data_IF_274475721223
#
_entry.id   IF_274475721223
#
_cell.length_a   1.000
_cell.length_b   1.000
_cell.length_c   1.000
_cell.angle_alpha   90.00
_cell.angle_beta   90.00
_cell.angle_gamma   90.00
#
_symmetry.space_group_name_H-M   'P 1'
#
loop_
_entity.id
_entity.type
_entity.pdbx_description
1 polymer ?
#
# COMPACT_ATOMS: atom_id res chain seq x y z
N UNK A 1 3.07 -22.22 -14.13
CA UNK A 1 1.20 -22.10 -14.27
C UNK A 1 1.60 -21.39 -15.57
N UNK A 2 1.14 -20.25 -14.82
CA UNK A 2 0.79 -18.52 -15.89
C UNK A 2 1.21 -18.85 -17.54
N UNK A 3 2.59 -19.10 -17.02
CA UNK A 3 3.20 -19.22 -18.92
C UNK A 3 2.57 -20.26 -19.73
N UNK A 4 1.93 -21.57 -19.11
CA UNK A 4 1.69 -22.21 -20.52
C UNK A 4 0.13 -22.29 -20.66
N UNK A 5 -0.62 -21.62 -19.90
CA UNK A 5 -1.81 -21.73 -20.25
C UNK A 5 -2.15 -20.07 -20.85
N UNK A 6 -1.64 -18.95 -20.14
CA UNK A 6 -2.37 -17.47 -20.69
C UNK A 6 -1.10 -17.28 -22.24
N UNK A 7 -1.55 -18.10 -23.29
CA UNK A 7 -0.61 -17.86 -24.37
C UNK A 7 -1.11 -16.35 -25.12
N UNK A 8 -2.21 -16.29 -24.98
CA UNK A 8 -2.50 -15.17 -25.74
C UNK A 8 -4.05 -14.33 -24.77
N UNK A 9 -4.57 -13.01 -25.65
CA UNK A 9 -5.45 -12.70 -24.90
C UNK A 9 -5.33 -11.48 -23.98
N UNK A 10 -3.70 -10.84 -24.04
CA UNK A 10 -3.10 -9.91 -23.19
C UNK A 10 -3.81 -8.40 -23.36
N UNK A 11 -4.73 -7.60 -22.80
CA UNK A 11 -4.87 -6.35 -23.26
C UNK A 11 -3.14 -5.26 -23.01
N UNK A 12 -2.28 -5.87 -22.85
CA UNK A 12 -0.78 -5.30 -22.47
C UNK A 12 0.10 -6.64 -22.62
N UNK A 13 1.17 -6.11 -23.79
CA UNK A 13 2.01 -6.97 -23.61
C UNK A 13 3.19 -7.35 -22.31
N UNK A 14 3.78 -6.53 -21.75
CA UNK A 14 4.31 -6.19 -20.47
C UNK A 14 4.41 -7.82 -19.69
N UNK A 15 3.13 -8.10 -19.11
CA UNK A 15 2.77 -9.30 -18.73
C UNK A 15 3.09 -10.61 -18.99
N UNK A 16 2.84 -10.65 -20.15
CA UNK A 16 3.15 -12.03 -21.00
C UNK A 16 4.72 -12.05 -21.55
N UNK A 17 5.39 -11.02 -21.45
CA UNK A 17 6.94 -10.64 -21.38
C UNK A 17 7.34 -11.07 -19.87
N UNK A 18 7.56 -11.16 -19.00
CA UNK A 18 7.27 -11.12 -17.59
C UNK A 18 7.26 -12.51 -17.33
N UNK A 19 5.83 -13.05 -17.87
CA UNK A 19 5.56 -14.41 -17.47
C UNK A 19 6.74 -15.99 -18.20
N UNK A 20 7.04 -14.78 -19.67
CA UNK A 20 8.01 -15.55 -20.40
C UNK A 20 9.04 -15.60 -20.13
N UNK A 21 9.67 -14.79 -19.18
CA UNK A 21 11.19 -14.38 -18.56
C UNK A 21 11.07 -15.11 -17.33
N UNK A 22 9.65 -15.90 -16.98
CA UNK A 22 10.06 -15.93 -15.13
C UNK A 22 10.44 -15.12 -14.03
N UNK A 23 9.77 -13.81 -14.45
CA UNK A 23 9.64 -12.33 -13.73
C UNK A 23 8.60 -12.55 -12.82
N UNK A 24 8.16 -13.69 -12.20
CA UNK A 24 7.13 -13.47 -11.68
C UNK A 24 6.47 -12.55 -10.80
N UNK A 25 7.61 -12.43 -9.94
CA UNK A 25 7.70 -11.19 -8.69
C UNK A 25 7.18 -9.75 -9.12
N UNK A 26 7.57 -9.57 -10.28
CA UNK A 26 6.99 -8.14 -11.04
C UNK A 26 5.89 -8.34 -11.44
N UNK A 27 4.60 -9.54 -11.37
CA UNK A 27 3.97 -8.91 -11.80
C UNK A 27 2.51 -8.98 -10.86
N UNK A 28 2.91 -8.42 -10.03
CA UNK A 28 2.41 -7.79 -8.90
C UNK A 28 1.15 -7.00 -9.31
N UNK A 29 -0.22 -6.97 -8.70
CA UNK A 29 -0.88 -7.75 -8.16
C UNK A 29 -1.23 -8.89 -9.22
N UNK A 30 -1.08 -10.18 -8.97
CA UNK A 30 -1.07 -11.20 -9.99
C UNK A 30 -3.16 -11.11 -10.30
N UNK A 31 -3.84 -10.96 -9.04
CA UNK A 31 -5.67 -10.65 -9.55
C UNK A 31 -6.03 -9.98 -10.22
N UNK A 32 -4.97 -8.91 -10.75
CA UNK A 32 -4.97 -7.69 -11.57
C UNK A 32 -4.40 -7.79 -12.87
N UNK A 33 -3.86 -9.14 -13.11
CA UNK A 33 -3.20 -8.96 -14.25
C UNK A 33 -4.24 -8.39 -15.55
N UNK A 34 -4.14 -7.60 -16.63
CA UNK A 34 -4.77 -7.43 -17.94
C UNK A 34 -5.21 -9.04 -18.73
N UNK A 35 -6.11 -9.77 -18.59
CA UNK A 35 -6.34 -10.93 -19.25
C UNK A 35 -7.90 -11.26 -18.86
N UNK A 36 -8.54 -11.46 -19.92
CA UNK A 36 -10.32 -11.73 -19.37
C UNK A 36 -10.59 -12.67 -18.51
N UNK A 37 -9.71 -14.39 -18.09
CA UNK A 37 -9.92 -15.02 -17.27
C UNK A 37 -9.36 -15.05 -15.98
N UNK A 38 -8.61 -13.92 -15.67
CA UNK A 38 -7.95 -13.32 -14.28
C UNK A 38 -8.97 -12.40 -14.13
N UNK A 39 -9.36 -11.52 -14.98
CA UNK A 39 -10.40 -10.52 -14.52
C UNK A 39 -12.13 -11.72 -14.08
N UNK A 40 -12.03 -12.18 -15.24
CA UNK A 40 -13.74 -13.19 -14.33
C UNK A 40 -13.44 -13.85 -13.37
N UNK A 41 -12.16 -14.21 -13.32
CA UNK A 41 -12.13 -15.16 -11.66
C UNK A 41 -12.03 -14.43 -10.27
N UNK A 42 -11.38 -12.97 -10.58
CA UNK A 42 -11.81 -11.65 -9.56
C UNK A 42 -13.34 -11.80 -9.43
N UNK A 43 -14.29 -11.15 -10.69
CA UNK A 43 -15.57 -11.45 -10.39
C UNK A 43 -16.41 -12.19 -10.05
N UNK A 44 -15.81 -13.49 -10.21
CA UNK A 44 -16.32 -14.40 -10.24
C UNK A 44 -16.25 -14.70 -8.26
N UNK A 45 -15.41 -14.56 -7.48
CA UNK A 45 -15.02 -15.11 -6.50
C UNK A 45 -14.77 -13.94 -5.83
N UNK A 46 -15.65 -13.33 -5.15
CA UNK A 46 -15.57 -11.85 -4.25
C UNK A 46 -15.42 -12.63 -2.60
N UNK A 47 -15.35 -11.51 -1.78
CA UNK A 47 -15.04 -11.38 -0.60
C UNK A 47 -16.12 -12.21 0.10
N UNK A 48 -17.60 -12.25 -0.62
CA UNK A 48 -18.57 -12.88 0.10
C UNK A 48 -18.93 -14.21 -0.86
N UNK A 49 -18.58 -15.18 -0.27
CA UNK A 49 -19.17 -17.07 -1.37
C UNK A 49 -20.36 -17.32 -1.47
N UNK A 50 -21.31 -16.08 -0.89
CA UNK A 50 -23.01 -16.66 -1.13
C UNK A 50 -23.25 -15.52 -2.44
N UNK A 51 -22.14 -15.00 -3.00
CA UNK A 51 -22.78 -14.39 -4.52
C UNK A 51 -21.16 -14.72 -5.24
N UNK A 52 -20.76 -15.84 -5.08
CA UNK A 52 -19.63 -16.81 -6.00
C UNK A 52 -20.70 -17.16 -7.10
N UNK A 53 -20.07 -16.08 -8.36
CA UNK A 53 -20.61 -16.49 -9.90
C UNK A 53 -19.73 -17.66 -10.53
N UNK A 54 -19.78 -18.45 -10.48
CA UNK A 54 -19.32 -20.06 -11.45
C UNK A 54 -20.50 -20.98 -12.18
N UNK A 55 -19.94 -21.42 -13.06
CA UNK A 55 -20.57 -22.13 -14.23
C UNK A 55 -21.26 -23.29 -13.23
N UNK A 56 -20.13 -24.32 -12.61
CA UNK A 56 -20.36 -25.82 -11.71
C UNK A 56 -19.06 -25.98 -11.68
N UNK A 57 -19.13 -27.50 -10.75
CA UNK A 57 -17.94 -28.10 -10.78
C UNK A 57 -17.63 -28.51 -12.30
N UNK A 58 -16.23 -28.88 -12.87
CA UNK A 58 -15.64 -29.47 -14.24
C UNK A 58 -15.95 -30.92 -14.17
N UNK A 59 -17.01 -31.20 -14.98
CA UNK A 59 -17.47 -33.07 -14.51
C UNK A 59 -15.71 -33.98 -14.72
N UNK A 60 -14.90 -33.48 -15.73
CA UNK A 60 -14.14 -34.46 -15.90
C UNK A 60 -12.73 -34.47 -14.27
N UNK A 61 -13.02 -33.33 -13.87
CA UNK A 61 -11.70 -33.53 -12.82
C UNK A 61 -12.72 -34.12 -11.11
N UNK A 62 -12.61 -35.11 -11.58
CA UNK A 62 -12.94 -35.99 -10.50
C UNK A 62 -11.74 -36.46 -9.50
N UNK A 63 -10.35 -35.97 -9.71
CA UNK A 63 -9.21 -36.64 -8.57
C UNK A 63 -9.18 -34.87 -7.87
N UNK A 64 -9.12 -33.81 -8.34
CA UNK A 64 -9.43 -32.45 -7.32
C UNK A 64 -10.56 -31.79 -8.17
N UNK A 65 -11.81 -30.92 -7.40
CA UNK A 65 -12.36 -30.69 -7.38
C UNK A 65 -12.13 -29.15 -8.09
N UNK A 66 -12.86 -28.74 -8.97
CA UNK A 66 -12.78 -27.43 -10.25
C UNK A 66 -13.49 -27.12 -10.58
N UNK A 67 -13.56 -25.64 -9.94
CA UNK A 67 -14.92 -24.89 -10.13
C UNK A 67 -15.01 -23.76 -11.54
N UNK A 68 -15.65 -23.89 -12.93
CA UNK A 68 -15.42 -23.87 -13.52
C UNK A 68 -15.81 -22.00 -13.85
N UNK A 69 -14.84 -21.69 -14.14
CA UNK A 69 -15.22 -20.41 -14.53
C UNK A 69 -15.28 -20.00 -16.44
N UNK A 70 -15.89 -19.22 -17.13
CA UNK A 70 -16.06 -18.66 -18.49
C UNK A 70 -15.78 -17.31 -18.78
N UNK A 71 -15.30 -17.15 -20.23
CA UNK A 71 -15.32 -15.85 -20.69
C UNK A 71 -14.86 -15.80 -22.17
N UNK A 72 -15.79 -15.34 -22.85
CA UNK A 72 -15.87 -15.15 -24.35
C UNK A 72 -15.41 -17.13 -24.75
N UNK A 73 -14.17 -16.83 -25.40
CA UNK A 73 -14.08 -18.37 -25.64
C UNK A 73 -12.65 -19.10 -24.78
N UNK A 74 -12.46 -18.12 -23.57
CA UNK A 74 -11.43 -18.69 -22.41
C UNK A 74 -12.60 -19.67 -21.30
N UNK A 75 -11.83 -20.52 -20.93
CA UNK A 75 -12.06 -21.16 -19.71
C UNK A 75 -10.82 -21.47 -18.72
N UNK A 76 -11.51 -21.47 -17.37
CA UNK A 76 -10.63 -21.44 -16.60
C UNK A 76 -10.98 -22.55 -15.17
N UNK A 77 -10.37 -23.11 -14.27
CA UNK A 77 -10.57 -24.22 -13.45
C UNK A 77 -9.99 -23.47 -12.04
N UNK A 78 -11.19 -22.78 -11.11
CA UNK A 78 -10.19 -22.97 -9.95
C UNK A 78 -10.89 -23.39 -8.81
N UNK A 79 -9.47 -23.77 -8.27
CA UNK A 79 -9.58 -24.52 -6.86
C UNK A 79 -9.34 -23.85 -5.43
N UNK A 80 -10.60 -24.39 -4.95
CA UNK A 80 -10.62 -23.99 -3.50
C UNK A 80 -9.54 -24.66 -2.53
N UNK A 81 -8.66 -24.08 -1.88
CA UNK A 81 -7.67 -24.39 -0.34
C UNK A 81 -9.12 -24.64 0.64
N UNK A 82 -8.95 -25.74 1.28
CA UNK A 82 -9.90 -26.07 2.26
C UNK A 82 -9.50 -25.50 3.43
N UNK A 83 -8.27 -25.22 3.57
CA UNK A 83 -7.35 -24.76 4.87
C UNK A 83 -7.45 -23.24 4.74
N UNK A 84 -7.19 -22.25 3.53
CA UNK A 84 -7.12 -21.16 3.82
C UNK A 84 -8.33 -20.53 3.58
N UNK A 85 -9.18 -21.22 2.44
CA UNK A 85 -10.43 -20.76 1.35
C UNK A 85 -9.81 -19.80 0.61
N UNK A 86 -8.73 -19.49 0.58
CA UNK A 86 -8.45 -18.95 -0.89
C UNK A 86 -8.42 -20.17 -2.48
N UNK A 87 -8.78 -18.94 -3.71
CA UNK A 87 -9.92 -19.51 -4.44
C UNK A 87 -8.26 -19.35 -5.24
N UNK A 88 -7.98 -20.73 -6.15
CA UNK A 88 -6.37 -20.45 -7.03
C UNK A 88 -7.00 -20.93 -8.27
N UNK A 89 -7.27 -20.14 -9.93
CA UNK A 89 -7.14 -20.09 -10.81
C UNK A 89 -6.03 -20.52 -10.86
N UNK A 90 -6.11 -22.37 -11.10
CA UNK A 90 -5.12 -23.60 -11.50
C UNK A 90 -4.84 -24.19 -12.77
N UNK A 91 -5.80 -23.62 -13.54
CA UNK A 91 -5.76 -24.33 -15.29
C UNK A 91 -6.31 -22.86 -16.11
N UNK A 92 -5.89 -22.84 -17.02
CA UNK A 92 -6.44 -21.85 -18.04
C UNK A 92 -6.65 -22.57 -19.38
N UNK A 93 -7.17 -22.32 -20.67
CA UNK A 93 -7.01 -22.63 -22.14
C UNK A 93 -8.60 -21.77 -22.57
N UNK A 94 -8.56 -21.70 -24.09
CA UNK A 94 -9.06 -21.88 -25.12
C UNK A 94 -9.99 -22.73 -25.17
N UNK A 95 -12.09 -22.85 -24.97
CA UNK A 95 -12.46 -23.59 -25.86
C UNK A 95 -12.02 -23.49 -27.50
N UNK A 96 -11.74 -25.13 -28.21
CA UNK A 96 -11.37 -25.26 -29.37
C UNK A 96 -12.16 -26.17 -30.18
N UNK A 97 -12.67 -26.50 -31.40
CA UNK A 97 -12.93 -27.38 -32.14
C UNK A 97 -14.27 -28.22 -31.70
N UNK A 98 -15.16 -27.89 -31.14
CA UNK A 98 -16.28 -27.93 -30.40
C UNK A 98 -16.20 -29.20 -29.40
N UNK A 99 -15.06 -28.93 -28.69
CA UNK A 99 -14.31 -29.44 -27.52
C UNK A 99 -13.52 -30.80 -27.90
N UNK A 100 -13.25 -30.94 -29.18
CA UNK A 100 -12.55 -32.18 -29.65
C UNK A 100 -11.35 -31.75 -29.89
N UNK A 101 -10.85 -30.52 -30.14
CA UNK A 101 -9.55 -30.29 -30.41
C UNK A 101 -8.68 -31.04 -28.94
N UNK A 102 -7.14 -31.68 -29.11
CA UNK A 102 -6.37 -31.70 -28.46
C UNK A 102 -5.74 -30.66 -27.64
N UNK A 103 -5.49 -29.54 -28.04
CA UNK A 103 -5.47 -28.24 -26.71
C UNK A 103 -6.94 -27.61 -26.17
N UNK A 104 -8.13 -27.95 -26.43
CA UNK A 104 -9.21 -28.08 -25.85
C UNK A 104 -9.05 -27.82 -23.91
N UNK A 105 -9.35 -26.70 -23.79
CA UNK A 105 -9.15 -26.54 -22.38
C UNK A 105 -10.13 -27.94 -20.99
N UNK A 106 -11.57 -28.87 -21.92
CA UNK A 106 -11.43 -29.79 -21.32
C UNK A 106 -11.06 -31.03 -21.32
N UNK A 107 -10.53 -31.15 -22.72
CA UNK A 107 -9.34 -32.30 -23.31
C UNK A 107 -7.83 -32.70 -22.22
N UNK A 108 -7.81 -31.33 -22.51
CA UNK A 108 -6.75 -31.27 -21.28
C UNK A 108 -6.83 -31.89 -19.66
N UNK A 109 -8.00 -30.92 -18.99
CA UNK A 109 -8.28 -31.43 -17.55
C UNK A 109 -8.67 -33.12 -18.00
N UNK A 110 -9.15 -33.20 -19.02
CA UNK A 110 -9.47 -34.52 -18.87
C UNK A 110 -8.31 -35.33 -18.69
N UNK A 111 -7.25 -35.48 -19.89
CA UNK A 111 -5.84 -36.07 -20.10
C UNK A 111 -5.25 -36.01 -18.83
N UNK A 112 -5.13 -34.87 -17.55
CA UNK A 112 -4.45 -34.60 -16.61
C UNK A 112 -5.09 -35.19 -15.04
N UNK A 113 -6.54 -35.22 -15.47
CA UNK A 113 -7.10 -36.39 -14.09
C UNK A 113 -6.74 -37.84 -14.69
N UNK A 114 -6.93 -38.26 -15.96
CA UNK A 114 -6.82 -39.52 -16.07
C UNK A 114 -5.28 -39.71 -16.04
N UNK A 115 -4.01 -39.32 -16.40
CA UNK A 115 -2.58 -39.23 -16.01
C UNK A 115 -2.49 -39.01 -14.44
N UNK A 116 -3.36 -38.53 -13.83
CA UNK A 116 -3.06 -38.44 -11.90
C UNK A 116 -1.94 -37.02 -11.27
N UNK A 117 -1.97 -36.48 -12.89
CA UNK A 117 -1.45 -35.05 -12.40
C UNK A 117 -2.00 -33.66 -12.25
N UNK A 118 -3.30 -33.84 -12.34
CA UNK A 118 -4.05 -32.65 -11.48
C UNK A 118 -3.13 -32.10 -9.74
N UNK A 119 -2.83 -32.48 -9.53
CA UNK A 119 -1.69 -31.94 -8.72
C UNK A 119 -0.73 -31.16 -8.50
N UNK A 120 -0.21 -31.45 -10.11
CA UNK A 120 0.72 -30.72 -10.07
C UNK A 120 0.52 -29.15 -10.76
N UNK A 121 -0.97 -29.13 -10.70
CA UNK A 121 -1.67 -27.33 -10.70
C UNK A 121 -1.77 -26.94 -9.78
N UNK A 122 -1.75 -27.57 -8.45
CA UNK A 122 -1.31 -26.62 -7.43
C UNK A 122 -0.63 -25.97 -7.14
N UNK A 123 -0.80 -24.70 -6.33
CA UNK A 123 0.26 -23.60 -5.61
C UNK A 123 1.08 -24.33 -5.44
N UNK A 124 2.42 -23.76 -5.41
CA UNK A 124 3.86 -24.01 -5.21
C UNK A 124 3.95 -23.06 -3.97
N UNK A 125 4.79 -23.55 -3.48
CA UNK A 125 5.56 -22.31 -2.29
C UNK A 125 5.81 -21.19 -3.03
N UNK A 126 6.26 -20.71 -4.05
CA UNK A 126 6.61 -19.76 -4.76
C UNK A 126 5.16 -18.45 -5.19
N UNK A 127 4.15 -19.51 -5.78
CA UNK A 127 2.75 -19.24 -5.76
C UNK A 127 2.34 -18.64 -3.76
N UNK A 128 2.55 -19.32 -3.54
CA UNK A 128 2.48 -18.49 -1.73
C UNK A 128 2.92 -17.90 -1.27
N UNK A 129 4.04 -17.54 -1.52
CA UNK A 129 5.03 -16.36 -1.18
C UNK A 129 4.40 -15.26 -2.08
N UNK A 130 3.97 -15.17 -3.06
CA UNK A 130 3.61 -14.38 -3.77
C UNK A 130 2.11 -13.61 -3.50
N UNK A 131 1.41 -14.31 -3.24
CA UNK A 131 -0.05 -13.99 -2.36
C UNK A 131 0.18 -13.63 -0.52
N UNK A 132 1.01 -14.04 0.08
CA UNK A 132 1.42 -13.15 1.06
C UNK A 132 2.09 -12.26 0.87
N UNK A 133 2.65 -11.84 0.47
CA UNK A 133 3.00 -10.42 -0.31
C UNK A 133 2.22 -9.53 -0.38
N UNK A 134 1.12 -9.81 -1.60
CA UNK A 134 0.20 -9.13 -1.93
C UNK A 134 -1.18 -9.31 -0.66
N UNK A 135 -1.07 -10.02 -0.26
CA UNK A 135 -2.31 -9.76 0.71
C UNK A 135 -1.70 -8.69 1.79
N UNK A 136 -0.45 -8.52 2.14
CA UNK A 136 0.45 -7.74 3.52
C UNK A 136 0.28 -6.54 2.76
N UNK A 137 0.62 -6.39 1.41
CA UNK A 137 0.19 -4.89 0.98
C UNK A 137 -0.80 -4.22 0.74
N UNK A 138 -1.76 -5.01 0.45
CA UNK A 138 -3.13 -4.86 0.86
C UNK A 138 -3.75 -4.42 1.88
N UNK A 139 -3.32 -4.98 3.31
CA UNK A 139 -4.29 -4.99 4.23
C UNK A 139 -3.50 -3.73 5.06
N UNK A 140 -2.09 -3.25 4.57
CA UNK A 140 -1.14 -2.19 4.58
C UNK A 140 -1.31 -1.09 4.07
N UNK A 141 -2.43 -0.95 2.81
CA UNK A 141 -2.47 0.26 2.41
C UNK A 141 -4.35 0.35 2.75
N UNK A 142 -4.85 -0.25 2.99
CA UNK A 142 -5.90 -0.33 3.40
C UNK A 142 -5.62 -0.02 5.04
N UNK A 143 -4.83 0.11 5.91
CA UNK A 143 -4.50 0.53 7.01
C UNK A 143 -4.18 1.67 6.70
N UNK A 144 -3.31 2.47 5.94
CA UNK A 144 -2.59 3.34 6.17
C UNK A 144 -3.94 4.51 5.12
N UNK A 145 -4.65 4.02 4.27
CA UNK A 145 -6.44 4.61 3.68
C UNK A 145 -6.95 4.87 5.04
N UNK A 146 -7.45 4.46 5.81
CA UNK A 146 -8.02 3.91 7.34
C UNK A 146 -7.30 5.29 8.14
N UNK A 147 -5.74 5.34 8.47
CA UNK A 147 -5.42 6.29 9.05
C UNK A 147 -5.35 7.76 8.69
N UNK A 148 -5.14 7.43 7.32
CA UNK A 148 -5.55 9.26 6.36
C UNK A 148 -7.17 9.65 6.68
N UNK A 149 -7.81 8.74 7.06
CA UNK A 149 -9.58 9.06 6.82
C UNK A 149 -9.16 9.58 8.30
N UNK A 150 -8.66 8.83 9.08
CA UNK A 150 -9.18 9.46 10.69
C UNK A 150 -7.86 10.83 10.71
N UNK A 151 -7.07 10.81 10.28
CA UNK A 151 -6.44 12.41 10.56
C UNK A 151 -7.15 13.38 9.81
N UNK A 152 -8.13 12.68 8.72
CA UNK A 152 -8.77 14.18 8.01
C UNK A 152 -9.75 14.30 8.83
N UNK A 153 -10.31 13.82 9.34
CA UNK A 153 -11.57 13.74 10.33
C UNK A 153 -11.13 14.70 11.56
N UNK A 154 -10.18 13.94 12.50
CA UNK A 154 -9.48 14.98 13.07
C UNK A 154 -9.42 16.51 12.81
N UNK A 155 -8.86 16.71 11.77
CA UNK A 155 -7.90 17.71 11.34
C UNK A 155 -9.60 18.41 10.87
N UNK A 156 -10.35 18.40 10.76
CA UNK A 156 -11.73 18.90 10.36
C UNK A 156 -12.42 19.11 11.68
N UNK A 157 -12.13 18.30 12.59
CA UNK A 157 -12.62 18.71 13.75
C UNK A 157 -11.95 19.75 14.66
N UNK A 158 -10.67 20.23 14.38
CA UNK A 158 -9.56 20.71 14.68
C UNK A 158 -9.45 21.89 14.12
N UNK A 159 -9.60 22.58 13.07
CA UNK A 159 -9.13 23.00 12.07
C UNK A 159 -9.59 24.54 11.93
N UNK A 160 -10.38 25.28 12.99
CA UNK A 160 -10.60 26.26 14.23
C UNK A 160 -10.23 26.36 15.55
N UNK A 161 -9.40 25.84 15.81
CA UNK A 161 -8.92 25.35 16.92
C UNK A 161 -9.44 24.31 17.97
N UNK A 162 -8.46 24.03 18.84
CA UNK A 162 -8.84 22.89 19.88
C UNK A 162 -7.58 21.42 19.93
N UNK A 163 -8.47 20.56 20.38
CA UNK A 163 -7.52 19.28 20.77
C UNK A 163 -8.63 18.14 19.97
N UNK A 164 -8.09 17.23 19.55
CA UNK A 164 -9.16 16.02 19.03
C UNK A 164 -8.25 14.56 19.66
N UNK A 165 -9.12 13.73 19.96
CA UNK A 165 -8.20 12.78 20.50
C UNK A 165 -8.63 11.40 19.44
N UNK A 166 -7.46 10.68 18.86
CA UNK A 166 -8.02 9.52 18.06
C UNK A 166 -7.29 8.02 18.13
N UNK A 167 -7.25 6.82 18.25
CA UNK A 167 -6.33 5.79 18.68
C UNK A 167 -6.88 5.44 17.51
N UNK A 168 -5.39 5.04 16.88
CA UNK A 168 -5.17 4.07 15.50
C UNK A 168 -4.81 2.34 16.03
N UNK A 169 -5.51 1.40 15.13
CA UNK A 169 -5.48 0.18 15.37
C UNK A 169 -4.18 -0.10 14.59
N UNK A 170 -4.28 -1.36 14.86
CA UNK A 170 -3.00 -2.26 14.43
C UNK A 170 -3.29 -2.87 13.07
N UNK A 171 -2.84 -2.93 11.57
CA UNK A 171 -3.31 -3.21 10.48
C UNK A 171 -4.14 -4.83 10.65
N UNK A 172 -3.45 -5.42 11.47
CA UNK A 172 -3.51 -6.68 12.28
C UNK A 172 -4.43 -7.00 13.32
N UNK A 173 -5.90 -6.77 13.42
CA UNK A 173 -6.84 -6.40 13.99
C UNK A 173 -6.98 -7.14 15.13
N UNK A 174 -6.76 -8.29 15.39
CA UNK A 174 -6.16 -9.29 16.10
C UNK A 174 -5.04 -9.02 17.73
N UNK A 175 -4.35 -7.82 16.64
CA UNK A 175 -3.15 -7.01 17.64
C UNK A 175 -3.55 -5.72 18.28
N UNK A 176 -4.48 -5.51 18.18
CA UNK A 176 -5.15 -4.36 18.95
C UNK A 176 -4.76 -2.68 18.32
N UNK A 177 -4.72 -1.56 19.25
CA UNK A 177 -4.12 -0.14 19.12
C UNK A 177 -3.24 -0.15 19.18
N UNK A 178 -2.33 -0.02 17.70
CA UNK A 178 -1.02 0.76 17.86
C UNK A 178 -0.10 1.79 18.37
N UNK A 179 -1.47 3.11 18.63
CA UNK A 179 -0.94 4.44 19.06
C UNK A 179 -2.12 5.01 19.33
N UNK A 180 -2.11 5.66 20.58
CA UNK A 180 -2.89 7.34 20.46
C UNK A 180 -2.37 8.41 20.13
N UNK A 181 -3.05 8.86 19.17
CA UNK A 181 -2.66 10.20 18.66
C UNK A 181 -3.62 11.84 18.93
N UNK A 182 -3.19 12.70 20.04
CA UNK A 182 -3.35 13.72 20.30
C UNK A 182 -2.89 14.78 19.53
N UNK A 183 -4.15 15.44 18.48
CA UNK A 183 -3.83 16.46 17.58
C UNK A 183 -4.85 17.49 18.08
N UNK A 184 -3.54 18.89 18.22
CA UNK A 184 -4.06 19.97 18.37
C UNK A 184 -3.73 21.52 17.15
N UNK A 185 -5.09 21.91 17.28
CA UNK A 185 -4.87 23.83 16.84
C UNK A 185 -4.78 24.55 17.72
N UNK A 186 -3.91 26.00 17.35
CA UNK A 186 -3.90 26.64 18.04
C UNK A 186 -4.17 27.74 16.82
N UNK A 187 -5.21 29.19 17.24
CA UNK A 187 -5.03 30.41 16.15
C UNK A 187 -4.24 31.16 17.19
N UNK A 188 -2.94 31.63 16.68
CA UNK A 188 -2.45 33.07 16.72
C UNK A 188 -2.68 34.39 16.29
N UNK A 189 -3.19 35.39 17.10
CA UNK A 189 -3.28 36.48 16.70
C UNK A 189 -2.73 37.32 17.03
N UNK A 190 -1.73 38.12 16.99
CA UNK A 190 -1.11 39.38 17.58
C UNK A 190 -0.77 39.99 16.59
N UNK A 191 -1.26 41.26 16.44
CA UNK A 191 -0.60 42.21 15.97
C UNK A 191 -0.99 41.82 14.23
N UNK A 192 -0.15 42.19 13.87
CA UNK A 192 0.80 41.60 12.24
C UNK A 192 0.46 40.38 12.04
N UNK A 193 0.91 39.13 13.07
CA UNK A 193 1.47 38.15 12.86
C UNK A 193 -0.20 37.30 13.00
N UNK A 194 -0.72 36.55 11.89
CA UNK A 194 -1.56 35.61 11.97
C UNK A 194 -0.95 34.21 11.85
N UNK A 195 -1.27 33.26 12.22
CA UNK A 195 -0.64 31.92 11.83
C UNK A 195 -1.54 30.96 12.79
N UNK A 196 -1.64 29.80 12.41
CA UNK A 196 -2.34 28.65 12.70
C UNK A 196 -1.54 27.65 12.90
N UNK A 197 -1.49 27.02 14.39
CA UNK A 197 -0.08 26.93 14.97
C UNK A 197 -0.87 25.28 14.73
N UNK A 198 -0.34 23.70 14.71
CA UNK A 198 -0.63 22.47 15.10
C UNK A 198 0.66 21.79 15.35
N UNK A 199 0.21 21.28 16.31
CA UNK A 199 0.52 20.37 17.25
C UNK A 199 0.38 18.50 17.31
N UNK A 200 0.87 17.63 17.71
CA UNK A 200 0.83 16.29 17.10
C UNK A 200 1.17 15.27 18.35
N UNK A 201 0.86 14.94 19.20
CA UNK A 201 1.74 13.91 19.84
C UNK A 201 1.28 12.26 19.88
N UNK A 202 2.41 11.72 19.52
CA UNK A 202 2.31 10.34 19.16
C UNK A 202 2.65 9.45 19.88
N UNK A 203 1.58 8.94 21.33
CA UNK A 203 1.90 7.76 21.60
C UNK A 203 1.84 6.44 21.57
N UNK A 204 2.61 6.28 21.23
CA UNK A 204 2.76 4.67 20.42
C UNK A 204 2.47 3.72 21.97
N UNK A 205 1.62 2.90 21.68
CA UNK A 205 1.71 1.51 22.65
C UNK A 205 3.48 0.94 22.52
N UNK A 206 3.43 0.60 23.93
CA UNK A 206 4.84 -0.06 24.51
C UNK A 206 5.56 -1.33 23.78
N UNK A 207 4.26 -2.02 23.37
CA UNK A 207 4.41 -3.43 22.40
C UNK A 207 5.42 -2.47 21.13
N UNK A 208 4.66 -1.74 20.84
CA UNK A 208 5.01 -1.11 18.68
C UNK A 208 5.46 -0.23 19.05
N UNK A 209 6.70 0.10 20.44
CA UNK A 209 7.21 1.54 20.23
C UNK A 209 8.96 1.70 19.56
N UNK A 210 9.31 1.92 18.74
CA UNK A 210 10.25 1.66 17.89
C UNK A 210 10.19 0.88 16.60
N UNK A 211 9.39 0.22 16.80
CA UNK A 211 8.70 -0.48 15.22
C UNK A 211 9.07 0.32 13.93
N UNK A 212 9.41 -0.38 13.02
CA UNK A 212 8.84 0.14 11.71
C UNK A 212 7.47 0.36 11.47
N UNK A 213 6.31 -0.50 11.75
CA UNK A 213 4.84 -0.41 11.79
C UNK A 213 4.34 1.28 12.66
N UNK A 214 5.11 1.34 13.55
CA UNK A 214 5.00 2.77 14.46
C UNK A 214 5.36 4.07 13.63
N UNK A 215 6.41 3.74 12.85
CA UNK A 215 7.24 4.55 12.24
C UNK A 215 6.75 4.97 11.28
N UNK A 216 5.74 3.87 10.54
CA UNK A 216 4.88 4.02 8.94
C UNK A 216 4.18 5.13 9.73
N UNK A 217 3.34 4.44 10.51
CA UNK A 217 2.40 5.56 11.32
C UNK A 217 2.37 6.80 11.07
N UNK A 218 3.44 7.48 12.14
CA UNK A 218 3.78 8.25 12.11
C UNK A 218 3.70 9.07 10.63
N UNK A 219 4.74 8.76 9.73
CA UNK A 219 4.87 9.08 8.57
C UNK A 219 3.17 9.35 7.70
N UNK A 220 2.97 8.05 8.17
CA UNK A 220 1.41 8.43 7.13
C UNK A 220 0.52 9.32 8.05
N UNK A 221 0.76 9.99 9.34
CA UNK A 221 -0.28 10.89 9.45
C UNK A 221 0.48 12.13 9.28
N UNK A 222 1.55 12.34 9.64
CA UNK A 222 2.60 13.19 9.33
C UNK A 222 1.86 14.14 7.76
N UNK A 223 2.83 12.94 6.73
CA UNK A 223 1.88 13.79 5.39
C UNK A 223 0.51 13.88 4.91
N UNK A 224 0.04 13.14 5.44
CA UNK A 224 -1.85 13.79 5.99
C UNK A 224 -1.87 15.14 6.10
N UNK A 225 -1.45 15.41 7.40
CA UNK A 225 -1.81 17.14 7.55
C UNK A 225 -0.35 18.02 6.88
N UNK A 226 0.70 17.57 6.53
CA UNK A 226 1.50 18.48 5.90
C UNK A 226 2.33 17.63 5.01
N UNK A 227 1.94 17.22 4.28
CA UNK A 227 3.23 16.50 2.95
C UNK A 227 3.85 17.03 2.96
N UNK A 228 4.87 18.79 2.83
CA UNK A 228 6.45 18.76 2.87
C UNK A 228 7.35 18.02 3.74
N UNK A 229 7.87 17.08 3.57
CA UNK A 229 8.81 16.16 5.09
C UNK A 229 9.42 17.46 5.72
N UNK A 230 10.19 18.65 4.88
CA UNK A 230 10.13 19.42 5.81
C UNK A 230 10.00 20.48 7.02
N UNK A 231 8.70 20.53 6.88
CA UNK A 231 7.52 21.48 7.02
C UNK A 231 7.65 21.25 8.90
N UNK A 232 7.69 20.10 9.36
CA UNK A 232 7.64 19.81 10.43
C UNK A 232 8.79 19.75 11.92
N UNK A 233 8.71 20.60 12.34
CA UNK A 233 9.54 20.52 13.66
C UNK A 233 9.17 19.30 14.55
N UNK A 234 9.86 18.75 15.66
CA UNK A 234 9.97 17.49 16.50
C UNK A 234 10.73 17.67 17.72
N UNK A 235 9.85 17.22 18.29
CA UNK A 235 10.60 17.09 20.23
C UNK A 235 10.43 15.80 20.37
N UNK A 236 10.82 14.37 20.81
CA UNK A 236 10.43 13.40 21.21
C UNK A 236 9.62 12.81 19.92
N UNK A 237 8.25 12.60 20.75
CA UNK A 237 6.97 12.11 20.16
C UNK A 237 6.20 13.20 20.23
N UNK A 238 6.40 14.12 19.98
CA UNK A 238 5.72 15.77 19.41
C UNK A 238 6.18 16.25 18.30
N UNK A 239 5.35 16.86 17.57
CA UNK A 239 5.55 17.52 15.88
C UNK A 239 4.64 18.35 15.81
N UNK A 240 5.34 19.21 15.19
CA UNK A 240 4.49 20.91 15.38
C UNK A 240 5.16 21.62 14.34
N UNK A 241 3.99 22.07 13.52
CA UNK A 241 3.97 23.30 12.13
C UNK A 241 3.17 24.32 12.30
N UNK A 242 3.22 25.82 11.67
CA UNK A 242 2.92 26.57 11.93
C UNK A 242 2.48 26.70 10.11
N UNK A 243 0.65 26.98 10.11
CA UNK A 243 0.39 27.40 8.44
C UNK A 243 -0.22 28.78 8.40
N UNK A 244 -0.42 28.92 7.21
CA UNK A 244 -0.97 30.37 7.20
C UNK A 244 -2.28 30.35 7.92
N UNK A 245 -3.35 31.00 8.17
CA UNK A 245 -4.46 31.78 8.49
C UNK A 245 -5.42 30.49 7.11
N UNK A 246 -6.37 29.59 7.71
CA UNK A 246 -7.21 28.83 7.09
C UNK A 246 -6.20 28.05 6.20
N UNK A 247 -4.88 27.17 6.04
CA UNK A 247 -4.06 26.75 5.80
C UNK A 247 -5.10 24.72 5.85
N UNK A 248 -5.16 24.89 7.27
CA UNK A 248 -5.87 23.69 7.81
C UNK A 248 -7.37 23.14 7.14
N UNK A 249 -7.85 24.56 6.50
CA UNK A 249 -9.45 24.36 6.04
C UNK A 249 -9.19 23.82 4.39
N UNK A 250 -7.91 24.19 3.88
CA UNK A 250 -7.86 24.24 2.60
C UNK A 250 -7.05 22.54 2.81
N UNK A 251 -6.29 22.21 3.32
CA UNK A 251 -5.76 20.77 3.83
C UNK A 251 -6.75 19.75 3.60
N UNK A 252 -7.75 19.96 4.45
CA UNK A 252 -8.87 19.22 4.82
C UNK A 252 -9.88 19.15 3.14
N UNK A 253 -10.14 19.79 2.51
CA UNK A 253 -10.79 20.05 0.95
C UNK A 253 -9.65 18.84 0.72
N UNK A 254 -8.53 18.94 0.19
CA UNK A 254 -7.32 18.21 -0.22
C UNK A 254 -7.29 16.93 -0.05
N UNK A 255 -7.38 16.64 1.33
CA UNK A 255 -7.71 15.18 1.90
C UNK A 255 -9.22 14.73 1.64
N UNK A 256 -10.50 15.52 1.40
CA UNK A 256 -11.59 15.07 0.72
C UNK A 256 -11.31 14.12 -0.41
N UNK A 257 -10.72 14.79 -1.52
CA UNK A 257 -10.42 13.85 -2.78
C UNK A 257 -9.45 13.21 -2.79
N UNK A 258 -8.69 12.57 -1.24
CA UNK A 258 -8.08 11.89 -1.53
C UNK A 258 -8.76 10.38 -0.87
N UNK A 259 -9.48 11.07 -0.09
CA UNK A 259 -10.19 10.17 1.12
C UNK A 259 -11.93 9.17 0.08
N UNK A 260 -11.88 10.20 -0.98
CA UNK A 260 -13.12 9.92 -1.88
C UNK A 260 -12.76 9.32 -3.14
N UNK A 261 -11.65 9.12 -3.52
CA UNK A 261 -10.87 8.82 -4.50
C UNK A 261 -10.05 7.80 -3.89
N UNK A 262 -10.19 6.86 -2.44
CA UNK A 262 -9.32 5.87 -2.20
C UNK A 262 -7.97 6.09 -2.50
N UNK A 263 -7.38 7.29 -2.73
CA UNK A 263 -5.96 7.08 -3.02
C UNK A 263 -5.17 7.91 -1.71
N UNK A 264 -3.70 7.70 -1.15
CA UNK A 264 -3.19 7.82 -0.79
C UNK A 264 -2.63 9.35 -1.06
N UNK A 265 -2.16 10.24 -0.07
CA UNK A 265 -1.53 11.68 -0.13
C UNK A 265 -0.30 11.52 -0.25
N UNK A 266 0.32 11.57 -1.57
CA UNK A 266 2.02 11.86 -1.19
C UNK A 266 2.77 12.73 -0.64
N UNK A 267 4.22 11.93 -0.28
CA UNK A 267 5.17 12.85 1.06
C UNK A 267 5.24 13.94 -0.68
N UNK A 268 5.72 15.33 0.02
CA UNK A 268 6.15 15.87 -1.05
C UNK A 268 8.03 16.08 -0.20
N UNK A 269 9.12 16.10 -1.29
CA UNK A 269 9.99 16.27 -0.90
C UNK A 269 10.42 17.48 -0.93
N UNK A 270 11.77 18.11 0.06
CA UNK A 270 11.99 19.00 0.24
C UNK A 270 12.95 20.02 -0.89
N UNK A 271 12.78 21.50 -0.83
CA UNK A 271 13.23 21.85 -1.43
C UNK A 271 14.38 22.78 -1.36
N UNK A 272 14.96 21.98 -0.30
CA UNK A 272 16.41 23.00 0.73
C UNK A 272 17.14 21.95 1.20
N UNK A 273 18.22 22.32 1.03
CA UNK A 273 19.35 21.42 1.65
C UNK A 273 19.56 21.82 2.90
N UNK A 274 19.99 20.65 3.89
CA UNK A 274 19.82 21.20 5.50
C UNK A 274 20.90 20.45 6.14
N UNK A 275 22.30 21.10 6.74
CA UNK A 275 22.86 20.79 7.50
C UNK A 275 22.67 19.66 8.83
N UNK A 276 22.57 18.66 8.47
CA UNK A 276 23.24 17.48 9.83
C UNK A 276 24.57 16.86 10.23
N UNK A 277 24.61 16.34 10.87
CA UNK A 277 25.89 15.79 11.29
C UNK A 277 25.90 14.18 10.81
N UNK A 278 26.98 14.36 9.43
CA UNK A 278 27.49 13.78 9.01
C UNK A 278 27.41 11.99 9.76
N UNK A 279 27.79 11.69 10.65
CA UNK A 279 27.28 10.63 11.09
C UNK A 279 26.08 9.64 11.42
N UNK A 280 24.83 10.77 11.01
CA UNK A 280 23.23 10.22 11.49
C UNK A 280 23.27 10.61 9.91
N UNK A 281 24.03 10.61 8.83
CA UNK A 281 23.29 11.21 7.54
C UNK A 281 23.68 9.34 6.79
N UNK A 282 24.71 8.58 6.78
CA UNK A 282 25.16 7.85 6.54
C UNK A 282 24.06 6.47 6.35
N UNK A 283 24.10 6.17 7.45
CA UNK A 283 22.67 5.28 7.87
C UNK A 283 21.63 5.39 7.86
N UNK A 284 21.26 6.54 8.12
CA UNK A 284 19.81 7.20 7.81
C UNK A 284 19.46 6.79 6.11
N UNK A 285 19.91 7.51 5.53
CA UNK A 285 19.89 7.65 3.75
C UNK A 285 19.82 5.87 3.64
N UNK A 286 20.23 5.06 4.15
CA UNK A 286 20.51 3.58 3.75
C UNK A 286 18.99 3.27 3.98
N UNK A 287 19.01 3.42 5.23
CA UNK A 287 17.32 2.99 6.02
C UNK A 287 16.19 3.25 6.04
N UNK A 288 15.96 4.73 5.18
CA UNK A 288 15.01 5.56 5.35
C UNK A 288 14.60 6.27 6.29
N UNK A 289 15.67 6.46 7.28
CA UNK A 289 15.27 7.32 8.95
C UNK A 289 14.96 8.61 8.81
N UNK A 290 14.33 9.11 9.48
CA UNK A 290 14.49 10.93 9.35
C UNK A 290 15.72 11.35 10.42
N UNK A 291 16.28 12.39 9.78
CA UNK A 291 17.52 13.03 10.60
C UNK A 291 16.84 14.02 10.88
N UNK A 292 17.60 14.93 12.00
CA UNK A 292 17.26 16.38 12.70
C UNK A 292 18.30 17.10 11.83
N UNK A 293 18.21 18.07 10.91
CA UNK A 293 18.95 19.46 10.72
C UNK A 293 19.38 20.30 11.93
N UNK A 294 20.45 21.22 11.48
CA UNK A 294 21.09 22.05 12.28
C UNK A 294 19.70 22.84 12.83
N UNK A 295 18.86 23.68 11.41
CA UNK A 295 17.84 24.66 11.53
C UNK A 295 16.76 23.84 13.19
N UNK A 296 16.62 22.47 13.01
CA UNK A 296 15.48 22.14 13.90
C UNK A 296 14.64 20.83 12.39
N UNK A 297 14.83 21.17 11.69
CA UNK A 297 13.54 20.75 10.46
C UNK A 297 14.12 18.83 10.82
N UNK A 298 12.87 18.38 10.48
CA UNK A 298 13.76 16.29 10.76
C UNK A 298 13.36 16.59 8.77
N UNK A 299 14.12 15.50 8.44
CA UNK A 299 14.10 15.29 6.70
C UNK A 299 14.60 14.10 6.41
N UNK A 300 14.71 13.05 5.79
CA UNK A 300 14.57 11.66 5.61
C UNK A 300 15.68 12.17 3.92
N UNK A 301 17.30 12.16 4.58
CA UNK A 301 18.15 12.47 3.57
C UNK A 301 18.14 11.01 2.33
N UNK A 302 17.28 11.14 1.38
CA UNK A 302 17.08 10.56 0.28
C UNK A 302 17.23 11.48 -1.36
N UNK A 303 17.10 12.74 -0.65
CA UNK A 303 17.54 13.80 -1.78
C UNK A 303 19.26 14.21 -2.08
N UNK A 304 19.29 14.39 -3.43
CA UNK A 304 20.62 14.84 -3.65
C UNK A 304 21.12 16.48 -3.15
N UNK A 305 21.47 16.71 -1.93
CA UNK A 305 21.60 17.78 -1.39
C UNK A 305 22.30 19.10 -2.10
N UNK A 306 23.07 18.14 -2.98
CA UNK A 306 24.07 19.47 -3.74
C UNK A 306 23.05 20.41 -5.12
N UNK A 307 22.01 19.25 -5.30
CA UNK A 307 20.95 19.44 -6.31
C UNK A 307 19.53 20.68 -5.65
N UNK A 308 19.81 21.32 -4.26
CA UNK A 308 19.28 22.24 -3.34
C UNK A 308 19.89 23.12 -3.08
N UNK A 309 18.98 24.35 -3.08
CA UNK A 309 19.56 25.75 -2.01
C UNK A 309 19.91 25.59 -0.93
N UNK A 310 21.19 26.03 -0.36
CA UNK A 310 21.06 25.74 1.30
C UNK A 310 19.55 26.08 2.04
N UNK A 311 19.73 25.71 3.12
CA UNK A 311 18.89 26.20 4.49
C UNK A 311 19.69 27.34 5.07
N UNK A 312 18.57 28.63 4.70
CA UNK A 312 19.22 29.98 5.29
C UNK A 312 20.06 29.99 6.88
N UNK A 313 18.98 29.15 7.17
CA UNK A 313 18.69 29.01 8.89
C UNK A 313 19.88 27.89 9.09
N UNK A 314 20.33 26.79 8.56
CA UNK A 314 21.11 26.51 8.90
C UNK A 314 22.72 26.65 8.37
N UNK A 315 22.75 27.36 7.65
CA UNK A 315 23.83 28.75 6.96
C UNK A 315 24.15 29.54 8.33
N UNK A 316 23.72 30.47 8.62
CA UNK A 316 23.26 30.76 9.61
C UNK A 316 24.22 30.36 11.03
N UNK A 317 23.92 29.36 11.50
CA UNK A 317 24.06 29.13 12.61
C UNK A 317 25.16 27.77 12.79
N UNK A 318 25.82 27.62 10.98
CA UNK A 318 27.04 26.78 11.23
C UNK A 318 28.20 28.22 10.94
N UNK A 319 27.50 29.15 10.83
CA UNK A 319 28.43 30.29 10.72
C UNK A 319 28.94 30.59 12.10
N UNK A 320 28.00 30.59 13.22
CA UNK A 320 27.76 31.06 14.60
C UNK A 320 28.66 30.20 15.05
N UNK A 321 29.18 28.61 14.73
CA UNK A 321 29.66 27.76 15.62
C UNK A 321 31.11 27.97 15.77
N UNK A 322 31.61 27.61 16.90
CA UNK A 322 33.09 27.82 16.98
C UNK A 322 34.01 27.27 16.49
N UNK A 323 35.20 27.46 15.53
CA UNK A 323 35.28 26.43 14.42
C UNK A 323 36.97 25.60 15.65
#
# INVERSE_FOLDING_TARGET
MLKEDLTSGWDSPVPQRKIAAGQHSELHPVSELPHPIIAKATESFGPDAAHDNYVGPIASATQLRLLEIKQSQWRGGVWQDTKTGVRWLVVAGLAKGDHQDRDDFYQRVQRANEAGDLKGWLPTDDDRRLLKQETAARIRTEWELNVQRQVRDALRAVQHGGTHTMTIDHPLSAEGPIARVDLSVAAVRDGDYQADEIDLDIAANSQFAGSNLAWHLTTRILISISPPEQSWDRYKDTYSNIGEVGAWAARVAELDNFVDSQTLAESVSGSTSHYSHRKHLAGSTVEGKAVRALCGAFFVPTQDHEALPECPTCSQRFEELPG
#
